data_IF_368268475872
#
_entry.id   IF_368268475872
#
_cell.length_a   1.000
_cell.length_b   1.000
_cell.length_c   1.000
_cell.angle_alpha   90.00
_cell.angle_beta   90.00
_cell.angle_gamma   90.00
#
_symmetry.space_group_name_H-M   'P 1'
#
loop_
_entity.id
_entity.type
_entity.pdbx_description
1 polymer ?
#
# COMPACT_ATOMS: atom_id res chain seq x y z
N UNK A 1 36.01 -3.71 -6.08
CA UNK A 1 34.70 -3.48 -5.16
C UNK A 1 34.13 -2.43 -5.85
N UNK A 2 32.90 -2.47 -6.03
CA UNK A 2 32.20 -2.08 -6.74
C UNK A 2 30.93 -1.01 -6.22
N UNK A 3 30.84 0.47 -5.84
CA UNK A 3 29.73 0.42 -4.74
C UNK A 3 28.59 0.57 -5.10
N UNK A 4 27.77 0.50 -4.47
CA UNK A 4 26.69 0.46 -4.81
C UNK A 4 26.18 2.04 -4.98
N UNK A 5 25.00 1.89 -6.43
CA UNK A 5 24.71 3.15 -6.48
C UNK A 5 23.23 2.89 -5.36
N UNK A 6 23.27 4.52 -4.87
CA UNK A 6 22.13 4.37 -4.19
C UNK A 6 21.12 5.66 -4.89
N UNK A 7 19.95 5.40 -5.01
CA UNK A 7 18.65 5.99 -5.67
C UNK A 7 17.91 6.23 -4.49
N UNK A 8 16.41 7.43 -5.02
CA UNK A 8 15.30 7.22 -4.24
C UNK A 8 14.26 6.24 -4.73
N UNK A 9 14.68 5.99 -6.17
CA UNK A 9 13.84 4.74 -6.94
C UNK A 9 13.96 3.59 -5.83
N UNK A 10 15.06 3.47 -5.89
CA UNK A 10 15.76 2.25 -4.83
C UNK A 10 14.35 1.18 -4.02
N UNK A 11 13.44 2.37 -3.24
CA UNK A 11 12.04 1.60 -2.89
C UNK A 11 11.68 1.37 -3.68
N UNK A 12 11.45 1.16 -5.10
CA UNK A 12 10.39 0.58 -5.63
C UNK A 12 11.26 -0.72 -6.48
N UNK A 13 12.14 -0.93 -6.38
CA UNK A 13 13.13 -2.02 -6.86
C UNK A 13 13.03 -3.19 -5.76
N UNK A 14 11.98 -3.87 -5.99
CA UNK A 14 11.93 -5.08 -5.10
C UNK A 14 13.07 -6.07 -5.31
N UNK A 15 13.66 -6.08 -6.38
CA UNK A 15 15.01 -6.67 -6.97
C UNK A 15 16.32 -6.24 -5.92
N UNK A 16 16.25 -4.95 -5.69
CA UNK A 16 17.31 -4.39 -5.23
C UNK A 16 17.27 -5.00 -3.85
N UNK A 17 18.77 -5.63 -3.08
CA UNK A 17 18.52 -5.77 -1.52
C UNK A 17 19.70 -5.77 -1.03
N UNK A 18 20.01 -4.71 -0.11
CA UNK A 18 19.36 -4.58 0.87
C UNK A 18 19.08 -2.67 0.54
N UNK A 19 18.44 -2.12 0.67
CA UNK A 19 18.16 -0.70 0.25
C UNK A 19 17.71 0.03 1.54
N UNK A 20 17.84 1.31 1.56
CA UNK A 20 17.93 2.40 2.32
C UNK A 20 16.29 3.27 2.67
N UNK A 21 15.64 3.07 3.24
CA UNK A 21 14.64 3.93 3.33
C UNK A 21 14.07 3.72 4.68
N UNK A 22 13.47 4.97 5.22
CA UNK A 22 12.50 4.72 6.54
C UNK A 22 11.43 4.56 6.79
N UNK A 23 10.59 4.27 7.44
CA UNK A 23 9.39 3.58 7.88
C UNK A 23 8.27 3.62 6.85
N UNK A 24 8.05 4.92 6.53
CA UNK A 24 6.93 5.19 5.96
C UNK A 24 7.07 4.91 4.70
N UNK A 25 8.56 5.11 3.88
CA UNK A 25 8.87 4.55 2.36
C UNK A 25 8.36 3.18 2.98
N UNK A 26 8.95 2.34 3.85
CA UNK A 26 9.02 0.87 3.54
C UNK A 26 7.57 0.10 3.37
N UNK A 27 6.39 0.98 4.04
CA UNK A 27 4.89 0.47 4.27
C UNK A 27 4.65 0.56 2.93
N UNK A 28 4.66 1.50 1.97
CA UNK A 28 4.67 1.53 0.90
C UNK A 28 5.28 0.17 -0.44
N UNK A 29 6.45 0.14 0.14
CA UNK A 29 7.26 -0.53 -0.75
C UNK A 29 6.63 -2.15 -0.24
N UNK A 30 5.93 -2.62 1.15
CA UNK A 30 5.13 -3.49 1.50
C UNK A 30 4.28 -4.07 0.53
N UNK A 31 3.84 -2.62 0.06
CA UNK A 31 2.15 -2.71 -0.94
C UNK A 31 2.81 -3.92 -2.11
N UNK A 32 3.86 -2.73 -2.82
CA UNK A 32 4.66 -4.11 -4.12
C UNK A 32 5.04 -5.05 -3.59
N UNK A 33 5.84 -5.65 -2.56
CA UNK A 33 5.85 -6.59 -2.39
C UNK A 33 4.99 -7.72 -2.08
N UNK A 34 3.67 -7.43 -1.63
CA UNK A 34 2.63 -7.97 -1.73
C UNK A 34 2.08 -8.32 -2.54
N UNK A 35 1.81 -7.17 -4.02
CA UNK A 35 1.46 -7.88 -5.19
C UNK A 35 2.70 -8.77 -5.23
N UNK A 36 3.40 -8.44 -5.43
CA UNK A 36 4.64 -9.06 -6.28
C UNK A 36 4.69 -11.20 -5.83
N UNK A 37 4.44 -10.84 -4.61
CA UNK A 37 4.54 -12.61 -3.88
C UNK A 37 2.93 -13.17 -4.56
N UNK A 38 1.77 -12.56 -4.26
CA UNK A 38 0.54 -12.62 -4.89
C UNK A 38 0.62 -13.43 -6.17
N UNK A 39 1.38 -12.68 -6.86
CA UNK A 39 1.32 -12.89 -8.62
C UNK A 39 2.53 -13.77 -8.68
N UNK A 40 3.73 -13.96 -7.65
CA UNK A 40 4.33 -15.08 -7.80
C UNK A 40 3.84 -16.76 -7.31
N UNK A 41 2.69 -16.39 -6.79
CA UNK A 41 1.89 -17.31 -6.64
C UNK A 41 0.70 -17.71 -7.41
N UNK A 42 0.55 -16.78 -8.37
CA UNK A 42 -0.51 -17.22 -9.03
C UNK A 42 -1.46 -16.36 -9.11
N UNK A 43 -1.24 -15.75 -8.29
CA UNK A 43 -2.44 -14.84 -7.81
C UNK A 43 -2.75 -13.71 -8.71
N UNK A 44 -3.95 -12.88 -8.75
CA UNK A 44 -3.87 -11.57 -9.10
C UNK A 44 -5.04 -11.09 -8.48
N UNK A 45 -3.84 -10.42 -7.56
CA UNK A 45 -4.54 -9.12 -6.60
C UNK A 45 -4.44 -8.03 -6.56
N UNK A 46 -5.43 -7.37 -5.81
CA UNK A 46 -5.45 -5.56 -5.83
C UNK A 46 -5.35 -4.93 -4.59
N UNK A 47 -4.74 -4.14 -4.46
CA UNK A 47 -4.49 -4.01 -2.87
C UNK A 47 -5.05 -2.22 -2.65
N UNK A 48 -6.02 -2.03 -1.54
CA UNK A 48 -6.22 -1.02 -0.80
C UNK A 48 -5.53 -0.35 -0.25
N UNK A 49 -5.76 0.84 0.28
CA UNK A 49 -4.72 2.10 1.16
C UNK A 49 -5.55 2.96 1.33
N UNK A 50 -5.84 3.08 2.67
CA UNK A 50 -6.82 3.76 3.35
C UNK A 50 -6.41 4.40 4.75
N UNK A 51 -7.09 5.46 5.26
CA UNK A 51 -6.26 6.15 6.44
C UNK A 51 -6.44 7.96 6.71
N UNK A 52 -6.34 7.86 7.61
CA UNK A 52 -6.65 9.78 8.27
C UNK A 52 -5.45 10.11 7.97
N UNK A 53 -5.21 11.49 7.10
CA UNK A 53 -4.37 12.26 7.14
C UNK A 53 -3.61 12.88 7.77
N UNK A 54 -4.62 13.16 9.21
CA UNK A 54 -4.10 14.44 9.87
C UNK A 54 -3.71 13.40 11.05
N UNK A 55 -3.18 11.83 11.42
CA UNK A 55 -2.60 11.04 12.30
C UNK A 55 -1.53 11.55 12.62
N UNK A 56 -1.23 10.81 13.16
CA UNK A 56 0.59 11.12 13.90
C UNK A 56 1.24 10.25 12.50
N UNK A 57 0.70 9.15 11.94
CA UNK A 57 1.11 8.85 10.51
C UNK A 57 1.01 9.53 9.40
N UNK A 58 0.52 10.63 9.24
CA UNK A 58 0.56 11.80 8.39
C UNK A 58 1.32 11.92 6.46
N UNK A 59 2.55 11.39 7.39
CA UNK A 59 3.61 11.13 6.42
C UNK A 59 3.73 10.20 5.18
N UNK A 60 2.71 8.94 5.90
CA UNK A 60 2.19 7.91 5.08
C UNK A 60 2.00 8.06 3.76
N UNK A 61 0.41 9.27 4.00
CA UNK A 61 -0.24 9.90 2.68
C UNK A 61 0.67 10.54 1.50
N UNK A 62 1.51 11.19 1.73
CA UNK A 62 2.45 12.17 1.35
C UNK A 62 3.18 10.69 0.70
N UNK A 63 3.98 9.63 0.81
CA UNK A 63 4.68 8.44 0.57
C UNK A 63 3.61 8.31 -0.71
N UNK A 64 2.53 8.17 -0.47
CA UNK A 64 1.94 6.65 -0.97
C UNK A 64 1.29 8.14 -2.54
N UNK A 65 1.10 9.17 -2.27
CA UNK A 65 0.68 10.02 -3.09
C UNK A 65 2.43 9.92 -4.59
N UNK A 66 3.68 10.13 -3.66
CA UNK A 66 4.36 10.17 -4.74
C UNK A 66 5.05 8.94 -4.76
N UNK A 67 4.60 7.99 -4.65
CA UNK A 67 4.25 6.15 -5.47
C UNK A 67 3.12 6.36 -6.20
N UNK A 68 2.02 7.16 -6.78
CA UNK A 68 1.01 6.97 -7.16
C UNK A 68 1.05 5.92 -8.55
N UNK A 69 2.35 6.66 -9.14
CA UNK A 69 2.45 5.58 -10.80
C UNK A 69 2.90 4.48 -10.32
N UNK A 70 3.84 3.66 -9.49
CA UNK A 70 4.07 2.53 -8.99
C UNK A 70 2.93 1.71 -8.65
N UNK A 71 2.15 2.17 -7.41
CA UNK A 71 1.15 1.93 -7.10
C UNK A 71 0.05 1.61 -7.81
N UNK A 72 -0.54 2.44 -8.87
CA UNK A 72 -1.51 1.81 -9.87
C UNK A 72 -0.79 0.82 -10.65
N UNK A 73 0.35 0.73 -10.99
CA UNK A 73 0.89 -0.12 -12.15
C UNK A 73 0.97 -1.58 -10.86
N UNK A 74 0.60 -1.76 -9.83
CA UNK A 74 0.48 -2.55 -9.29
C UNK A 74 -0.78 -3.13 -8.65
N UNK A 75 -1.71 -2.27 -9.45
CA UNK A 75 -3.46 -2.18 -9.06
C UNK A 75 -3.02 -2.48 -7.97
N UNK A 76 -2.67 -1.38 -6.96
CA UNK A 76 -2.64 -0.59 -5.36
C UNK A 76 -3.90 0.84 -5.74
N UNK A 77 -4.97 0.70 -4.87
CA UNK A 77 -5.25 1.82 -5.03
C UNK A 77 -5.69 2.62 -3.38
N UNK A 78 -4.87 4.08 -3.41
CA UNK A 78 -4.64 4.60 -2.17
C UNK A 78 -6.18 6.03 -2.59
N UNK A 79 -7.12 5.73 -1.23
CA UNK A 79 -7.99 6.89 -1.33
C UNK A 79 -8.12 7.16 0.47
N UNK A 80 -8.00 8.48 0.29
CA UNK A 80 -7.24 8.71 1.63
C UNK A 80 -9.21 8.98 2.40
N UNK A 81 -9.38 8.86 3.60
CA UNK A 81 -10.49 8.87 4.30
C UNK A 81 -10.97 9.85 4.74
N UNK A 82 -11.82 10.67 4.81
CA UNK A 82 -12.81 11.43 5.77
C UNK A 82 -12.05 11.42 7.42
N UNK A 83 -12.22 10.64 7.90
CA UNK A 83 -11.78 10.57 9.18
C UNK A 83 -11.20 8.74 9.35
N UNK A 84 -10.84 8.52 10.74
CA UNK A 84 -10.51 7.23 11.02
C UNK A 84 -11.62 6.18 10.45
N UNK A 85 -12.76 6.09 11.11
CA UNK A 85 -14.09 5.74 10.96
C UNK A 85 -14.17 5.45 9.54
N UNK A 86 -14.62 6.45 8.37
CA UNK A 86 -15.09 5.77 7.51
C UNK A 86 -13.89 5.91 6.40
N UNK A 87 -12.21 5.64 7.19
CA UNK A 87 -11.23 4.86 6.21
C UNK A 87 -11.18 3.58 6.57
N UNK A 88 -11.65 3.09 7.88
CA UNK A 88 -11.66 1.54 8.18
C UNK A 88 -13.42 0.81 7.55
N UNK A 89 -13.89 1.37 6.98
CA UNK A 89 -15.83 1.11 6.96
C UNK A 89 -15.20 0.92 5.08
N UNK A 90 -14.11 2.01 4.79
CA UNK A 90 -14.09 1.83 3.22
C UNK A 90 -13.12 0.27 3.31
N UNK A 91 -12.55 0.13 3.97
CA UNK A 91 -11.26 -1.10 4.08
C UNK A 91 -12.34 -2.31 3.99
N UNK A 92 -13.00 -1.85 4.85
CA UNK A 92 -14.20 -3.25 5.43
C UNK A 92 -14.70 -3.59 4.05
N UNK A 93 -15.62 -2.44 3.35
CA UNK A 93 -15.78 -2.54 2.39
C UNK A 93 -15.06 -3.33 1.36
N UNK A 94 -13.69 -3.07 0.95
CA UNK A 94 -12.88 -3.68 0.31
C UNK A 94 -12.85 -5.03 0.62
N UNK A 95 -12.79 -5.50 1.52
CA UNK A 95 -12.92 -6.77 2.16
C UNK A 95 -14.07 -7.82 1.28
N UNK A 96 -15.05 -7.11 1.25
CA UNK A 96 -15.90 -7.88 0.87
C UNK A 96 -16.29 -8.15 -0.28
N UNK A 97 -15.64 -7.55 -1.33
CA UNK A 97 -15.78 -7.90 -2.87
C UNK A 97 -16.18 -9.24 -2.97
N UNK A 98 -15.53 -10.54 -2.57
CA UNK A 98 -15.57 -11.39 -2.71
C UNK A 98 -16.52 -11.97 -2.34
N UNK A 99 -16.97 -11.55 -1.22
CA UNK A 99 -18.02 -12.65 -0.73
C UNK A 99 -19.15 -12.17 -1.45
N UNK A 100 -19.33 -11.21 -2.45
CA UNK A 100 -20.40 -10.70 -3.19
C UNK A 100 -19.99 -11.23 -4.89
N UNK A 101 -18.98 -11.95 -4.67
CA UNK A 101 -18.85 -12.88 -6.31
C UNK A 101 -18.77 -11.48 -7.42
N UNK A 102 -18.30 -10.37 -6.95
CA UNK A 102 -18.22 -9.34 -7.70
C UNK A 102 -16.75 -8.57 -7.95
N UNK A 103 -16.19 -9.60 -7.30
CA UNK A 103 -14.58 -9.30 -7.67
C UNK A 103 -13.82 -9.51 -8.69
N UNK A 104 -12.94 -8.51 -9.08
CA UNK A 104 -12.57 -8.68 -10.90
C UNK A 104 -11.10 -9.76 -10.31
N UNK A 105 -10.61 -9.20 -9.13
CA UNK A 105 -9.25 -10.08 -8.84
C UNK A 105 -9.41 -10.94 -7.53
N UNK A 106 -8.45 -12.21 -7.84
CA UNK A 106 -8.57 -13.14 -6.61
C UNK A 106 -8.73 -12.70 -5.24
N UNK A 107 -8.22 -11.60 -5.12
CA UNK A 107 -8.63 -10.81 -3.70
C UNK A 107 -7.52 -9.41 -2.94
N UNK A 108 -8.29 -9.23 -2.18
CA UNK A 108 -7.97 -7.58 -1.81
C UNK A 108 -7.29 -7.91 -0.80
N UNK A 109 -5.56 -7.73 -0.82
CA UNK A 109 -5.12 -6.77 0.52
C UNK A 109 -5.05 -5.65 0.82
N UNK A 110 -5.04 -4.80 2.48
CA UNK A 110 -5.21 -3.99 2.83
C UNK A 110 -4.73 -3.28 3.70
N UNK A 111 -4.73 -1.63 3.79
CA UNK A 111 -3.86 -1.23 4.91
C UNK A 111 -4.65 -0.01 5.38
N UNK A 112 -4.26 -0.15 6.47
CA UNK A 112 -5.27 1.10 7.54
C UNK A 112 -4.43 1.54 7.78
N UNK A 113 -4.29 2.93 8.48
CA UNK A 113 -3.45 3.09 8.89
C UNK A 113 -4.74 4.84 9.94
N UNK A 114 -4.20 5.01 11.24
CA UNK A 114 -4.75 5.26 12.31
C UNK A 114 -4.15 5.70 13.15
N UNK A 115 -5.14 6.74 14.07
CA UNK A 115 -4.74 6.70 15.31
C UNK A 115 -5.84 6.34 16.46
N UNK A 116 -5.48 5.55 17.08
CA UNK A 116 -6.61 4.87 18.29
C UNK A 116 -7.56 6.07 18.54
N UNK A 117 -7.18 6.86 19.18
CA UNK A 117 -8.39 8.09 19.25
C UNK A 117 -8.98 8.91 18.85
N UNK A 118 -9.11 9.01 17.61
CA UNK A 118 -9.56 9.19 16.89
C UNK A 118 -10.78 7.88 15.98
N UNK A 119 -10.61 6.81 16.22
CA UNK A 119 -11.67 6.09 15.69
C UNK A 119 -12.96 5.70 16.95
#
# INVERSE_FOLDING_TARGET
MTSQKVSLNDRFDLEKSPVLLNGTQALVRLMLIQKARDAAAGLDTAGYVTGYRGSPLGAVDIQMNRAAKQLTAADVKFHEGLNEDLAATALWGAQQAELRGEGKFDGVFGLWYGKGPGV
#
